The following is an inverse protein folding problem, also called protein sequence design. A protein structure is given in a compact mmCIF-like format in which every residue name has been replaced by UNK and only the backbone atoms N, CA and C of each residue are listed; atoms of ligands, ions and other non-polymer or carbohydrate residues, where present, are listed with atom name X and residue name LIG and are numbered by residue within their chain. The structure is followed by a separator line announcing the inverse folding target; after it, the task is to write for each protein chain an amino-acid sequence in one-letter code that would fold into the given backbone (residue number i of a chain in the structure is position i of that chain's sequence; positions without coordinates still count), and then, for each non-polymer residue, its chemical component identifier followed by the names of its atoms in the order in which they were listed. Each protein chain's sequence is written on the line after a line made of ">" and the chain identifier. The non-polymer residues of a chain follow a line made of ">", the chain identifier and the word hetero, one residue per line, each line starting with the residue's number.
data_IF_569255048096
#
_entry.id   IF_569255048096
#
_cell.length_a   1.000
_cell.length_b   1.000
_cell.length_c   1.000
_cell.angle_alpha   90.00
_cell.angle_beta   90.00
_cell.angle_gamma   90.00
#
_symmetry.space_group_name_H-M   'P 1'
#
loop_
_entity.id
_entity.type
_entity.pdbx_description
1 polymer ?
#
# COMPACT_ATOMS: atom_id res chain seq x y z
N UNK A 1 42.56 -5.48 -29.54
CA UNK A 1 41.21 -6.31 -29.65
C UNK A 1 40.59 -6.18 -28.22
N UNK A 2 39.20 -5.33 -28.98
CA UNK A 2 37.79 -4.95 -27.82
C UNK A 2 37.64 -6.22 -27.20
N UNK A 3 37.26 -6.31 -26.28
CA UNK A 3 36.38 -7.44 -25.91
C UNK A 3 35.26 -6.48 -25.55
N UNK A 4 33.76 -7.35 -26.30
CA UNK A 4 32.68 -6.95 -26.26
C UNK A 4 32.19 -7.19 -24.59
N UNK A 5 31.47 -6.57 -23.92
CA UNK A 5 31.06 -7.49 -22.85
C UNK A 5 29.47 -7.83 -22.52
N UNK A 6 29.71 -8.56 -21.97
CA UNK A 6 28.67 -9.54 -22.25
C UNK A 6 27.70 -8.80 -21.94
N UNK A 7 25.90 -9.35 -22.60
CA UNK A 7 24.92 -9.39 -22.51
C UNK A 7 24.57 -9.13 -21.65
N UNK A 8 23.99 -8.83 -19.93
CA UNK A 8 22.79 -9.25 -18.88
C UNK A 8 21.76 -10.24 -19.13
N UNK A 9 21.70 -11.13 -18.23
CA UNK A 9 20.92 -12.45 -18.84
C UNK A 9 19.33 -11.47 -18.52
N UNK A 10 18.40 -12.01 -19.96
CA UNK A 10 17.37 -11.52 -19.57
C UNK A 10 16.10 -11.93 -18.43
N UNK A 11 16.02 -11.28 -17.84
CA UNK A 11 15.16 -12.03 -16.62
C UNK A 11 14.26 -12.88 -17.31
N UNK A 12 13.88 -14.21 -17.22
CA UNK A 12 12.86 -15.23 -17.95
C UNK A 12 12.37 -15.62 -16.82
N UNK A 13 11.24 -14.65 -16.01
CA UNK A 13 10.43 -15.30 -15.00
C UNK A 13 8.94 -15.52 -15.93
N UNK A 14 8.66 -16.87 -16.08
CA UNK A 14 7.64 -17.38 -16.60
C UNK A 14 6.53 -16.79 -15.81
N UNK A 15 5.98 -16.09 -16.62
CA UNK A 15 4.37 -15.46 -15.39
C UNK A 15 3.54 -16.41 -14.87
N UNK A 16 3.45 -16.69 -13.98
CA UNK A 16 2.51 -17.39 -13.12
C UNK A 16 1.01 -17.40 -13.62
N UNK A 17 0.35 -18.41 -14.11
CA UNK A 17 -1.15 -18.29 -14.39
C UNK A 17 -2.14 -17.02 -13.39
N UNK A 18 -2.58 -16.31 -13.66
CA UNK A 18 -2.94 -14.89 -12.81
C UNK A 18 -2.96 -13.66 -13.47
N UNK A 19 -3.66 -12.32 -12.67
CA UNK A 19 -3.67 -10.89 -13.38
C UNK A 19 -2.38 -10.34 -13.85
N UNK A 20 -2.02 -9.47 -14.22
CA UNK A 20 -0.56 -9.07 -14.30
C UNK A 20 -0.31 -8.96 -13.24
N UNK A 21 1.45 -8.57 -12.96
CA UNK A 21 2.10 -8.00 -11.72
C UNK A 21 1.27 -6.52 -11.41
N UNK A 22 1.33 -5.63 -12.02
CA UNK A 22 0.67 -4.36 -12.19
C UNK A 22 -0.97 -4.59 -11.29
N UNK A 23 -1.32 -5.47 -11.57
CA UNK A 23 -3.11 -5.43 -11.96
C UNK A 23 -2.79 -6.15 -10.11
N UNK A 24 -2.02 -7.13 -9.43
CA UNK A 24 -1.74 -7.83 -8.18
C UNK A 24 -1.10 -6.80 -7.82
N UNK A 25 -0.82 -5.88 -7.93
CA UNK A 25 -0.02 -4.37 -6.77
C UNK A 25 -1.38 -3.76 -6.57
N UNK A 26 -1.73 -3.14 -7.60
CA UNK A 26 -2.96 -2.12 -7.62
C UNK A 26 -3.74 -3.19 -6.51
N UNK A 27 -4.31 -4.20 -6.81
CA UNK A 27 -5.60 -4.80 -6.30
C UNK A 27 -4.98 -4.74 -4.95
N UNK A 28 -3.79 -5.29 -3.54
CA UNK A 28 -2.91 -5.38 -2.94
C UNK A 28 -3.43 -4.17 -2.01
N UNK A 29 -2.85 -2.93 -2.69
CA UNK A 29 -2.74 -1.84 -2.50
C UNK A 29 -3.74 -1.05 -1.94
N UNK A 30 -4.81 -1.09 -3.29
CA UNK A 30 -6.89 -1.36 -2.99
C UNK A 30 -7.13 -1.83 -2.26
N UNK A 31 -7.37 -3.16 -1.84
CA UNK A 31 -7.54 -3.67 -0.55
C UNK A 31 -7.00 -3.72 0.81
N UNK A 32 -5.66 -3.50 0.88
CA UNK A 32 -5.37 -2.65 2.29
C UNK A 32 -5.95 -1.16 2.17
N UNK A 33 -6.59 -0.37 1.37
CA UNK A 33 -6.72 0.94 1.68
C UNK A 33 -7.97 0.75 1.94
N UNK A 34 -9.15 -0.01 1.71
CA UNK A 34 -10.18 -0.50 1.86
C UNK A 34 -10.20 -1.08 3.04
N UNK A 35 -9.32 -2.34 3.62
CA UNK A 35 -9.41 -2.70 4.61
C UNK A 35 -9.28 -1.53 5.97
N UNK A 36 -8.15 -0.55 5.91
CA UNK A 36 -7.69 0.20 6.56
C UNK A 36 -8.92 1.13 6.81
N UNK A 37 -9.47 1.59 5.75
CA UNK A 37 -10.78 2.80 5.96
C UNK A 37 -12.09 1.98 6.53
N UNK A 38 -12.12 0.46 6.25
CA UNK A 38 -13.32 -0.33 7.26
C UNK A 38 -13.11 -0.17 8.80
N UNK A 39 -11.61 -0.05 8.93
CA UNK A 39 -11.13 -0.87 10.45
C UNK A 39 -10.96 0.35 11.09
N UNK A 40 -10.46 1.16 10.55
CA UNK A 40 -10.37 2.98 11.18
C UNK A 40 -11.54 3.14 12.17
N UNK A 41 -12.86 2.97 11.55
CA UNK A 41 -14.12 3.23 12.18
C UNK A 41 -14.21 2.73 13.61
N UNK A 42 -13.55 1.51 13.94
CA UNK A 42 -13.93 0.30 14.90
C UNK A 42 -12.55 0.64 15.66
N UNK A 43 -11.19 1.57 15.19
CA UNK A 43 -10.12 1.43 16.01
C UNK A 43 -10.35 1.79 17.56
N UNK A 44 -10.14 1.05 18.72
CA UNK A 44 -9.50 0.91 19.85
C UNK A 44 -11.24 0.56 20.50
N UNK A 45 -12.07 0.16 19.29
CA UNK A 45 -13.59 -0.33 19.88
C UNK A 45 -13.56 -1.94 20.07
N UNK A 46 -13.21 -2.23 21.41
CA UNK A 46 -13.42 -3.86 21.85
C UNK A 46 -14.34 -4.79 21.07
N UNK A 47 -13.94 -6.13 21.13
CA UNK A 47 -14.83 -6.94 20.07
C UNK A 47 -16.24 -6.46 20.40
N UNK A 48 -16.52 -6.96 21.81
CA UNK A 48 -18.28 -6.94 21.89
C UNK A 48 -18.83 -5.58 21.91
N UNK A 49 -17.85 -4.32 22.22
CA UNK A 49 -18.56 -3.14 21.70
C UNK A 49 -19.07 -3.18 19.86
N UNK A 50 -18.20 -3.61 19.36
CA UNK A 50 -18.33 -4.04 17.84
C UNK A 50 -19.60 -4.76 17.58
N UNK A 51 -19.68 -5.84 18.37
CA UNK A 51 -20.83 -6.82 18.20
C UNK A 51 -21.88 -5.81 18.57
N UNK A 52 -21.88 -5.24 19.84
CA UNK A 52 -23.04 -4.71 19.77
C UNK A 52 -23.74 -3.73 19.26
N UNK A 53 -23.21 -2.98 18.54
CA UNK A 53 -23.73 -1.96 17.26
C UNK A 53 -23.97 -2.64 15.93
N UNK A 54 -22.76 -3.14 15.53
CA UNK A 54 -22.69 -4.08 14.16
C UNK A 54 -22.94 -5.82 14.26
N UNK A 55 -23.69 -6.25 14.99
CA UNK A 55 -23.77 -7.35 15.63
C UNK A 55 -22.53 -8.65 14.99
N UNK A 56 -23.06 -9.84 15.17
CA UNK A 56 -21.66 -10.80 15.13
C UNK A 56 -20.74 -10.80 14.50
N UNK A 57 -21.28 -10.95 13.30
CA UNK A 57 -20.52 -10.08 11.93
C UNK A 57 -19.44 -8.87 12.04
N UNK A 58 -19.58 -8.10 13.06
CA UNK A 58 -19.37 -6.85 13.12
C UNK A 58 -19.20 -6.14 12.07
N UNK A 59 -18.34 -5.64 11.91
CA UNK A 59 -18.38 -4.14 10.61
C UNK A 59 -17.89 -5.46 9.04
N UNK A 60 -19.25 -5.29 8.38
CA UNK A 60 -19.26 -6.06 7.07
C UNK A 60 -19.52 -4.95 5.91
N UNK A 61 -20.31 -4.03 6.19
CA UNK A 61 -20.48 -3.41 5.14
C UNK A 61 -20.25 -1.70 5.18
N UNK A 62 -19.29 -0.97 4.08
CA UNK A 62 -19.24 0.31 4.21
C UNK A 62 -20.19 1.36 3.85
N UNK A 63 -21.26 1.19 3.34
CA UNK A 63 -22.68 1.59 3.31
C UNK A 63 -23.07 1.93 4.48
N UNK A 64 -23.38 0.87 5.32
CA UNK A 64 -24.00 1.05 6.47
C UNK A 64 -23.13 2.12 7.56
N UNK A 65 -21.51 1.80 7.32
CA UNK A 65 -20.92 2.78 8.47
C UNK A 65 -20.95 4.46 7.55
N UNK A 66 -20.49 4.95 6.66
CA UNK A 66 -20.84 5.85 5.57
C UNK A 66 -22.50 6.75 6.25
N UNK A 67 -23.55 5.94 5.86
CA UNK A 67 -24.73 6.48 6.61
C UNK A 67 -24.69 6.72 8.04
N UNK A 68 -23.93 6.18 8.72
CA UNK A 68 -24.05 6.10 10.40
C UNK A 68 -22.95 7.23 10.81
N UNK A 69 -21.90 7.94 9.86
CA UNK A 69 -21.52 8.68 10.18
C UNK A 69 -21.62 10.32 9.30
N UNK A 70 -22.40 9.97 8.60
CA UNK A 70 -23.03 11.06 7.67
C UNK A 70 -22.15 11.49 6.29
N UNK A 71 -21.07 10.76 6.01
CA UNK A 71 -20.22 10.81 5.41
C UNK A 71 -20.14 10.62 3.89
N UNK A 72 -19.50 10.59 2.95
CA UNK A 72 -19.47 10.63 1.77
C UNK A 72 -18.19 9.38 1.23
N UNK A 73 -17.25 9.16 2.34
CA UNK A 73 -16.13 8.39 2.20
C UNK A 73 -15.66 8.06 3.35
N UNK A 74 -15.24 6.89 3.66
CA UNK A 74 -14.37 6.36 4.34
C UNK A 74 -13.11 7.24 4.61
N UNK A 75 -12.42 7.90 5.62
CA UNK A 75 -11.02 8.31 5.84
C UNK A 75 -9.86 7.22 5.52
N UNK A 76 -9.14 7.25 5.10
CA UNK A 76 -7.72 6.41 5.04
C UNK A 76 -6.83 6.53 6.60
N UNK A 77 -6.10 5.75 7.03
CA UNK A 77 -5.81 5.97 8.07
C UNK A 77 -3.83 6.31 8.17
N UNK A 78 -3.10 6.42 9.12
CA UNK A 78 -1.37 6.53 9.00
C UNK A 78 -1.34 5.33 8.72
N UNK A 79 -2.17 3.84 8.64
CA UNK A 79 -2.13 2.56 7.90
C UNK A 79 -1.77 2.69 6.69
N UNK A 80 -2.57 3.37 5.38
CA UNK A 80 -2.63 3.63 4.16
C UNK A 80 -1.45 4.51 3.80
N UNK A 81 -1.71 6.07 4.95
CA UNK A 81 -0.50 7.49 4.39
C UNK A 81 0.12 6.40 4.57
N UNK A 82 1.35 6.25 5.50
CA UNK A 82 2.50 5.53 6.22
C UNK A 82 3.13 4.51 4.86
N UNK A 83 2.34 3.48 4.20
CA UNK A 83 2.37 2.66 3.09
C UNK A 83 2.59 3.30 2.13
N UNK A 84 1.88 4.42 1.19
CA UNK A 84 2.14 5.14 0.08
C UNK A 84 3.38 5.84 0.45
N UNK A 85 4.04 6.44 1.70
CA UNK A 85 4.97 7.11 1.59
C UNK A 85 6.15 6.11 1.28
N UNK A 86 6.03 4.72 2.31
CA UNK A 86 7.17 4.11 1.86
C UNK A 86 7.76 3.34 1.03
N UNK A 87 6.15 3.33 -0.38
CA UNK A 87 6.25 3.43 -1.68
C UNK A 87 6.83 4.58 -2.37
N UNK A 88 6.36 5.64 -2.32
CA UNK A 88 7.34 6.55 -2.57
C UNK A 88 8.55 7.14 -2.46
N UNK A 89 9.52 6.69 -1.77
CA UNK A 89 10.12 6.93 -0.77
C UNK A 89 10.99 5.65 -1.91
N UNK A 90 10.56 4.22 -2.20
CA UNK A 90 11.32 3.26 -2.90
C UNK A 90 11.08 3.50 -4.35
N UNK A 91 10.18 4.19 -4.54
CA UNK A 91 10.08 4.47 -5.74
C UNK A 91 11.00 5.80 -6.73
N UNK A 92 11.52 6.71 -5.52
CA UNK A 92 12.60 7.29 -5.65
C UNK A 92 13.80 6.92 -5.95
N UNK A 93 13.77 5.86 -5.23
CA UNK A 93 14.86 5.16 -4.99
C UNK A 93 15.53 4.26 -6.28
N UNK A 94 14.69 3.84 -6.98
CA UNK A 94 14.39 3.05 -8.13
C UNK A 94 14.82 4.03 -9.34
N UNK A 95 14.38 4.93 -9.34
CA UNK A 95 14.71 5.93 -10.30
C UNK A 95 15.54 6.70 -10.13
N UNK A 96 16.50 6.86 -9.10
CA UNK A 96 18.09 7.17 -8.86
C UNK A 96 18.97 6.23 -9.29
N UNK A 97 18.72 4.98 -9.17
CA UNK A 97 18.94 3.88 -9.55
C UNK A 97 19.55 3.88 -10.96
N UNK A 98 18.15 3.45 -11.33
CA UNK A 98 18.20 4.07 -13.10
C UNK A 98 19.07 4.92 -13.74
N UNK A 99 18.87 5.79 -13.31
CA UNK A 99 19.68 7.12 -13.41
C UNK A 99 21.03 6.97 -13.47
N UNK A 100 21.66 6.01 -12.83
CA UNK A 100 22.59 5.54 -12.40
C UNK A 100 23.10 6.29 -11.22
N UNK A 101 22.59 7.45 -10.43
CA UNK A 101 23.07 8.16 -9.14
C UNK A 101 22.54 7.10 -7.91
N UNK A 102 23.79 7.05 -6.84
CA UNK A 102 23.99 6.50 -5.58
C UNK A 102 22.62 6.93 -4.95
N UNK A 103 21.96 5.40 -4.41
CA UNK A 103 20.96 6.51 -3.53
C UNK A 103 21.03 5.03 -1.88
N UNK A 104 20.42 5.77 -0.91
CA UNK A 104 20.69 4.85 0.33
C UNK A 104 19.16 4.82 0.16
N UNK A 105 18.36 3.56 -0.35
CA UNK A 105 17.05 3.14 -0.18
C UNK A 105 16.50 3.49 1.64
N UNK A 106 17.37 3.26 2.57
CA UNK A 106 16.68 3.63 3.48
C UNK A 106 16.65 4.70 4.19
N UNK A 107 17.53 5.79 3.16
CA UNK A 107 17.32 7.14 3.17
C UNK A 107 16.30 7.65 2.61
N UNK A 108 16.16 7.09 1.87
CA UNK A 108 14.80 7.43 0.55
C UNK A 108 13.54 7.12 0.95
N UNK A 109 13.45 6.28 2.09
CA UNK A 109 12.09 5.51 2.80
C UNK A 109 12.06 6.44 4.00
N UNK A 110 12.90 6.58 4.58
CA UNK A 110 12.88 7.53 5.65
C UNK A 110 12.73 9.09 5.49
N UNK A 111 12.98 10.06 4.13
CA UNK A 111 12.60 11.17 3.98
C UNK A 111 11.61 10.81 3.39
N UNK A 112 11.15 10.19 2.93
CA UNK A 112 9.98 10.01 2.60
C UNK A 112 8.21 9.95 3.98
N UNK A 113 9.08 9.27 4.85
CA UNK A 113 8.21 8.97 6.05
C UNK A 113 8.18 10.33 7.01
N UNK A 114 9.47 11.42 6.94
CA UNK A 114 9.63 12.55 7.30
C UNK A 114 8.98 13.66 6.56
N UNK A 115 8.56 13.55 5.22
CA UNK A 115 7.37 14.05 4.57
C UNK A 115 5.94 14.08 4.80
N UNK A 116 5.64 12.46 5.37
CA UNK A 116 4.66 12.34 5.79
C UNK A 116 4.50 13.27 7.52
N UNK A 117 5.43 13.29 7.84
CA UNK A 117 5.43 13.49 9.56
C UNK A 117 4.96 15.25 9.86
#
# INVERSE_FOLDING_TARGET
>A
MSATAPEPPASSSTPLPGPEHADRVLALLAAGAAGDALGGVVEFTPASGIAAVHGPAGVTDAADLLAQEGAHALPITDDTQLTLYVLDGLLEWIEWQNDGVPADPAACVWLACLRWF
#
